data_IF_027227902307
#
_entry.id   IF_027227902307
#
_cell.length_a   1.000
_cell.length_b   1.000
_cell.length_c   1.000
_cell.angle_alpha   90.00
_cell.angle_beta   90.00
_cell.angle_gamma   90.00
#
_symmetry.space_group_name_H-M   'P 1'
#
loop_
_entity.id
_entity.type
_entity.pdbx_description
1 polymer ?
#
# COMPACT_ATOMS: atom_id res chain seq x y z
N UNK A 1 10.21 5.69 4.57
CA UNK A 1 9.87 7.01 5.51
C UNK A 1 9.03 7.90 4.18
N UNK A 2 9.52 8.52 3.30
CA UNK A 2 8.93 9.54 2.84
C UNK A 2 8.15 8.88 1.40
N UNK A 3 8.49 7.72 0.74
CA UNK A 3 7.59 7.17 -0.36
C UNK A 3 6.18 6.72 0.83
N UNK A 4 6.36 6.53 1.60
CA UNK A 4 4.78 6.01 2.64
C UNK A 4 3.99 6.89 3.01
N UNK A 5 4.74 8.27 3.56
CA UNK A 5 4.17 9.41 3.41
C UNK A 5 3.45 10.35 2.19
N UNK A 6 4.41 10.05 1.21
CA UNK A 6 3.33 10.44 0.13
C UNK A 6 1.88 9.47 0.13
N UNK A 7 2.37 8.24 0.24
CA UNK A 7 1.42 7.43 -0.26
C UNK A 7 0.17 7.45 0.43
N UNK A 8 0.60 7.84 2.23
CA UNK A 8 -0.51 8.36 2.79
C UNK A 8 -1.33 9.28 2.47
N UNK A 9 -0.40 10.43 2.07
CA UNK A 9 -1.23 11.83 1.80
C UNK A 9 -1.96 11.72 0.50
N UNK A 10 -1.68 10.85 -0.55
CA UNK A 10 -2.70 10.13 -1.37
C UNK A 10 -4.05 9.75 -1.08
N UNK A 11 -3.67 8.75 0.38
CA UNK A 11 -5.10 8.09 1.08
C UNK A 11 -6.18 8.89 1.26
N UNK A 12 -5.38 9.82 2.22
CA UNK A 12 -5.79 10.84 3.20
C UNK A 12 -6.95 11.79 1.87
N UNK A 13 -6.18 12.32 1.02
CA UNK A 13 -6.85 13.53 -0.25
C UNK A 13 -7.60 12.33 -0.90
N UNK A 14 -7.71 10.97 -1.02
CA UNK A 14 -8.95 10.28 -1.54
C UNK A 14 -10.10 9.96 -0.81
N UNK A 15 -9.82 9.94 0.73
CA UNK A 15 -10.78 9.82 1.67
C UNK A 15 -11.65 11.26 1.89
N UNK A 16 -11.25 12.35 1.23
CA UNK A 16 -12.34 13.69 1.69
C UNK A 16 -13.49 13.15 0.99
N UNK A 17 -14.66 13.63 1.36
CA UNK A 17 -15.73 13.78 1.15
C UNK A 17 -15.87 14.62 -0.24
N UNK A 18 -15.65 15.64 -0.19
CA UNK A 18 -15.35 16.39 -1.97
C UNK A 18 -14.87 15.03 -2.88
N UNK A 19 -13.69 14.38 -2.72
CA UNK A 19 -13.15 13.94 -3.48
C UNK A 19 -13.95 12.37 -3.61
N UNK A 20 -14.73 12.20 -3.15
CA UNK A 20 -15.95 11.03 -3.26
C UNK A 20 -16.87 11.71 -4.22
N UNK A 21 -17.34 12.93 -4.65
CA UNK A 21 -17.97 13.20 -5.27
C UNK A 21 -17.26 13.12 -6.85
N UNK A 22 -16.11 13.67 -6.81
CA UNK A 22 -14.96 13.67 -8.08
C UNK A 22 -14.27 12.43 -8.93
N UNK A 23 -14.32 11.25 -7.71
CA UNK A 23 -13.82 10.13 -7.91
C UNK A 23 -13.47 9.83 -9.37
N UNK A 24 -14.34 9.65 -9.93
CA UNK A 24 -14.36 9.03 -11.67
C UNK A 24 -13.27 9.92 -12.14
N UNK A 25 -13.56 11.49 -11.85
CA UNK A 25 -12.37 12.43 -13.12
C UNK A 25 -10.72 12.28 -12.57
N UNK A 26 -11.00 11.76 -11.44
CA UNK A 26 -9.66 11.50 -10.45
C UNK A 26 -8.78 10.37 -11.62
N UNK A 27 -9.81 9.07 -11.30
CA UNK A 27 -9.16 7.73 -11.95
C UNK A 27 -9.12 8.27 -13.49
N UNK A 28 -10.12 8.56 -14.03
CA UNK A 28 -9.74 9.18 -15.34
C UNK A 28 -8.60 9.39 -16.05
N UNK A 29 -8.17 10.40 -15.26
CA UNK A 29 -7.02 11.40 -15.30
C UNK A 29 -5.78 10.27 -14.71
N UNK A 30 -5.80 9.51 -13.57
CA UNK A 30 -4.35 8.85 -13.65
C UNK A 30 -4.42 7.40 -14.01
N UNK A 31 -6.05 6.54 -14.45
CA UNK A 31 -5.76 5.59 -15.45
C UNK A 31 -5.31 5.52 -16.37
N UNK A 32 -5.12 6.55 -17.40
CA UNK A 32 -4.00 6.20 -18.42
C UNK A 32 -2.80 5.81 -18.29
N UNK A 33 -2.18 6.12 -17.01
CA UNK A 33 -0.53 5.81 -16.42
C UNK A 33 -0.50 4.63 -15.67
N UNK A 34 -1.79 4.45 -15.03
CA UNK A 34 -1.69 3.14 -14.08
C UNK A 34 -2.47 1.63 -14.18
N UNK A 35 -1.31 0.86 -14.27
CA UNK A 35 -2.41 -0.35 -14.65
C UNK A 35 -2.47 -1.31 -13.04
N UNK A 36 -4.03 -1.73 -13.13
CA UNK A 36 -4.16 -2.65 -11.93
C UNK A 36 -5.62 -3.48 -12.30
N UNK A 37 -5.91 -4.55 -11.98
CA UNK A 37 -7.17 -5.10 -11.49
C UNK A 37 -8.26 -4.54 -10.95
N UNK A 38 -7.97 -3.80 -9.85
CA UNK A 38 -9.21 -3.09 -9.98
C UNK A 38 -10.41 -2.20 -10.71
N UNK A 39 -11.54 -2.55 -10.58
CA UNK A 39 -12.63 -1.95 -11.06
C UNK A 39 -12.63 -0.37 -10.84
N UNK A 40 -13.32 0.72 -11.13
CA UNK A 40 -13.65 1.75 -10.95
C UNK A 40 -14.86 1.07 -9.70
N UNK A 41 -15.61 0.30 -9.40
CA UNK A 41 -16.51 0.17 -8.43
C UNK A 41 -16.17 -0.68 -7.41
N UNK A 42 -14.51 -1.45 -7.53
CA UNK A 42 -14.08 -2.03 -6.36
C UNK A 42 -13.65 -0.83 -5.44
N UNK A 43 -12.77 -0.14 -6.48
CA UNK A 43 -12.08 1.28 -5.66
C UNK A 43 -12.98 1.95 -5.22
N UNK A 44 -14.26 2.25 -5.71
CA UNK A 44 -15.24 3.10 -4.61
C UNK A 44 -15.82 2.48 -3.60
N UNK A 45 -16.23 1.06 -3.93
CA UNK A 45 -16.24 0.33 -2.42
C UNK A 45 -15.45 0.75 -1.59
N UNK A 46 -14.27 0.29 -1.94
CA UNK A 46 -13.09 0.54 -0.61
C UNK A 46 -13.12 1.85 -0.34
N UNK A 47 -12.84 2.99 -1.16
CA UNK A 47 -12.82 4.74 -0.72
C UNK A 47 -14.06 4.82 0.44
N UNK A 48 -15.52 3.79 0.13
CA UNK A 48 -16.31 4.26 1.12
C UNK A 48 -16.30 3.73 2.08
N UNK A 49 -15.91 2.12 2.41
CA UNK A 49 -16.23 1.52 3.03
C UNK A 49 -14.66 1.20 4.06
N UNK A 50 -13.29 1.57 3.39
CA UNK A 50 -12.29 1.16 4.17
C UNK A 50 -11.66 2.38 4.84
N UNK A 51 -12.18 3.59 4.39
CA UNK A 51 -12.15 4.88 4.58
C UNK A 51 -11.27 4.92 6.07
N UNK A 52 -12.01 4.13 6.83
CA UNK A 52 -11.88 4.87 8.80
C UNK A 52 -10.25 4.00 8.90
N UNK A 53 -10.44 2.80 8.03
CA UNK A 53 -8.83 2.60 7.99
C UNK A 53 -7.84 2.96 8.04
N UNK A 54 -8.00 3.94 7.45
CA UNK A 54 -6.42 5.31 6.82
C UNK A 54 -6.31 5.97 8.67
N UNK A 55 -7.33 6.08 9.48
CA UNK A 55 -6.99 6.33 10.87
C UNK A 55 -5.74 5.40 11.52
N UNK A 56 -5.44 4.81 11.53
CA UNK A 56 -4.30 3.33 11.63
C UNK A 56 -3.88 2.88 10.77
N UNK A 57 -2.85 3.79 10.32
CA UNK A 57 -1.76 2.91 9.69
C UNK A 57 -0.52 2.84 10.35
N UNK A 58 -0.27 1.20 10.20
CA UNK A 58 1.25 0.96 10.82
C UNK A 58 2.21 0.70 9.60
N UNK A 59 3.30 1.71 9.61
CA UNK A 59 4.50 1.35 8.34
C UNK A 59 5.58 0.27 9.41
N UNK A 60 5.92 -0.56 7.96
CA UNK A 60 6.60 -1.58 8.35
C UNK A 60 7.81 -1.56 7.07
N UNK A 61 8.71 -1.86 7.53
CA UNK A 61 10.12 -1.63 6.64
C UNK A 61 10.76 -3.21 6.96
N UNK A 62 11.28 -3.42 5.57
CA UNK A 62 11.67 -5.08 5.55
C UNK A 62 13.34 -4.69 6.02
N UNK A 63 13.68 -5.56 6.80
CA UNK A 63 15.32 -5.40 7.86
C UNK A 63 15.78 -6.12 6.90
N UNK A 64 16.56 -5.64 6.43
CA UNK A 64 18.00 -6.79 5.59
C UNK A 64 19.40 -5.73 5.44
N UNK A 65 20.34 -6.47 5.19
CA UNK A 65 21.38 -6.06 4.83
C UNK A 65 21.96 -6.25 3.12
N UNK A 66 22.61 -5.29 2.80
CA UNK A 66 23.21 -5.31 1.72
C UNK A 66 24.48 -5.81 1.42
N UNK A 67 24.65 -6.63 0.60
CA UNK A 67 25.45 -7.48 0.00
C UNK A 67 25.58 -7.99 -1.53
N UNK A 68 27.35 -7.70 -1.63
CA UNK A 68 27.41 -8.10 -3.04
C UNK A 68 27.60 -9.81 -3.21
N UNK A 69 26.90 -10.42 -4.02
CA UNK A 69 27.50 -11.85 -4.62
C UNK A 69 27.52 -12.04 -6.07
N UNK A 70 28.35 -12.78 -6.50
CA UNK A 70 29.00 -12.57 -7.67
C UNK A 70 29.01 -11.33 -8.52
N UNK A 71 29.63 -10.25 -7.62
CA UNK A 71 29.63 -9.03 -8.32
C UNK A 71 28.45 -7.95 -8.73
N UNK A 72 27.05 -8.84 -8.43
CA UNK A 72 25.93 -8.29 -8.37
C UNK A 72 25.50 -7.54 -6.69
N UNK A 73 24.29 -6.64 -6.73
CA UNK A 73 24.08 -6.03 -5.60
C UNK A 73 22.70 -6.61 -4.89
N UNK A 74 22.47 -7.58 -3.60
CA UNK A 74 21.27 -8.03 -3.71
C UNK A 74 21.40 -7.35 -1.88
N UNK A 75 20.16 -6.90 -1.88
CA UNK A 75 19.19 -6.78 -0.41
C UNK A 75 18.96 -8.55 0.46
N UNK A 76 19.55 -8.47 1.16
CA UNK A 76 19.73 -10.28 1.99
C UNK A 76 18.90 -9.77 2.91
N UNK A 77 17.05 -10.89 3.16
CA UNK A 77 16.60 -10.55 4.27
C UNK A 77 16.89 -12.11 4.84
N UNK A 78 17.02 -11.99 6.45
CA UNK A 78 16.69 -12.81 7.00
C UNK A 78 15.44 -13.76 6.92
N UNK A 79 15.56 -14.88 7.40
CA UNK A 79 14.36 -15.94 7.62
C UNK A 79 13.52 -15.59 8.62
N UNK A 80 13.74 -15.45 9.49
CA UNK A 80 13.71 -14.73 10.62
C UNK A 80 12.66 -13.08 10.27
N UNK A 81 13.24 -12.36 9.93
CA UNK A 81 12.44 -10.91 9.27
C UNK A 81 11.25 -11.46 8.17
N UNK A 82 11.64 -12.19 7.34
CA UNK A 82 10.68 -12.93 6.88
C UNK A 82 9.38 -13.54 7.14
N UNK A 83 9.60 -14.04 8.27
CA UNK A 83 8.43 -14.95 8.90
C UNK A 83 7.50 -13.88 9.66
N UNK A 84 8.74 -13.07 10.43
CA UNK A 84 8.00 -12.08 11.09
C UNK A 84 7.00 -10.98 10.19
N UNK A 85 7.49 -10.78 9.39
CA UNK A 85 6.77 -10.14 8.31
C UNK A 85 5.54 -10.45 7.79
N UNK A 86 5.31 -11.85 7.62
CA UNK A 86 4.51 -12.79 6.93
C UNK A 86 3.67 -12.90 7.85
N UNK A 87 3.49 -13.24 9.42
CA UNK A 87 2.95 -13.51 10.58
C UNK A 87 2.17 -12.12 10.80
N UNK A 88 2.81 -10.88 10.83
CA UNK A 88 2.17 -9.70 11.01
C UNK A 88 1.19 -9.61 9.87
N UNK A 89 1.26 -9.61 8.49
CA UNK A 89 0.86 -9.52 7.24
C UNK A 89 -1.19 -10.83 7.66
N UNK A 90 -0.63 -11.92 8.21
CA UNK A 90 -1.29 -12.80 8.19
C UNK A 90 -2.32 -11.99 9.11
N UNK A 91 -2.01 -12.18 10.41
CA UNK A 91 -2.67 -11.65 11.71
C UNK A 91 -3.68 -10.25 11.13
N UNK A 92 -3.19 -9.46 10.12
CA UNK A 92 -3.40 -8.36 9.48
C UNK A 92 -5.33 -8.49 9.29
N UNK A 93 -5.12 -9.60 8.20
CA UNK A 93 -5.85 -10.28 7.29
C UNK A 93 -6.52 -11.49 7.63
N UNK A 94 -6.33 -11.56 8.66
CA UNK A 94 -7.12 -12.65 9.49
C UNK A 94 -6.79 -14.35 9.15
N UNK A 95 -5.92 -14.28 8.98
CA UNK A 95 -5.95 -15.28 8.44
C UNK A 95 -4.79 -16.43 8.87
N UNK A 96 -4.92 -17.97 9.17
CA UNK A 96 -4.48 -18.77 9.85
C UNK A 96 -2.88 -19.27 9.45
#
# INVERSE_FOLDING_TARGET
MRQQEVIQAVVEKVATTQTLWNFDEILSAVGKNMQTDLTMTDITRIAKNYISARNNVENMTVAGEGGKMDGIWYYNVSDAERQKLHDSLAKNLELK
#
